data_IF_655235683192
#
_entry.id   IF_655235683192
#
_cell.length_a   1.000
_cell.length_b   1.000
_cell.length_c   1.000
_cell.angle_alpha   90.00
_cell.angle_beta   90.00
_cell.angle_gamma   90.00
#
_symmetry.space_group_name_H-M   'P 1'
#
loop_
_entity.id
_entity.type
_entity.pdbx_description
1 polymer ?
#
# COMPACT_ATOMS: atom_id res chain seq x y z
N UNK A 1 -16.86 9.29 -50.20
CA UNK A 1 -16.98 7.96 -49.70
C UNK A 1 -16.13 7.53 -49.17
N UNK A 2 -16.76 6.89 -47.62
CA UNK A 2 -16.26 6.09 -46.91
C UNK A 2 -15.35 6.24 -46.32
N UNK A 3 -15.38 7.11 -45.07
CA UNK A 3 -15.04 5.78 -43.56
C UNK A 3 -14.24 5.32 -43.49
N UNK A 4 -13.24 5.56 -42.36
CA UNK A 4 -12.86 4.25 -41.46
C UNK A 4 -12.17 5.26 -40.22
N UNK A 5 -12.30 5.96 -39.73
CA UNK A 5 -11.69 5.95 -38.14
C UNK A 5 -11.64 4.82 -37.51
N UNK A 6 -10.70 3.89 -37.52
CA UNK A 6 -10.34 2.48 -36.81
C UNK A 6 -9.67 2.91 -35.52
N UNK A 7 -11.08 3.09 -34.53
CA UNK A 7 -10.60 3.10 -32.91
C UNK A 7 -10.05 1.87 -32.79
N UNK A 8 -8.94 1.92 -32.20
CA UNK A 8 -7.90 1.06 -31.34
C UNK A 8 -7.73 1.65 -30.36
N UNK A 9 -8.86 1.80 -29.95
CA UNK A 9 -8.81 2.04 -28.73
C UNK A 9 -9.33 1.18 -27.43
N UNK A 10 -8.83 0.54 -26.70
CA UNK A 10 -9.38 -0.29 -24.88
C UNK A 10 -9.30 -1.77 -25.43
N UNK A 11 -8.18 -1.90 -25.21
CA UNK A 11 -7.95 -3.77 -25.00
C UNK A 11 -7.27 -3.76 -24.35
N UNK A 12 -7.05 -3.26 -22.66
CA UNK A 12 -6.13 -3.81 -21.75
C UNK A 12 -7.43 -4.65 -21.05
N UNK A 13 -7.67 -6.05 -21.29
CA UNK A 13 -8.82 -6.98 -20.27
C UNK A 13 -7.52 -7.02 -19.22
N UNK A 14 -8.32 -6.14 -18.19
CA UNK A 14 -7.91 -6.45 -17.16
C UNK A 14 -8.63 -7.38 -16.40
N UNK A 15 -8.15 -8.64 -16.89
CA UNK A 15 -8.56 -9.74 -15.80
C UNK A 15 -8.27 -9.67 -14.16
N UNK A 16 -9.03 -9.06 -14.22
CA UNK A 16 -9.34 -8.61 -12.42
C UNK A 16 -9.98 -10.21 -11.84
N UNK A 17 -9.27 -11.37 -11.58
CA UNK A 17 -9.59 -12.31 -10.84
C UNK A 17 -10.03 -11.83 -9.67
N UNK A 18 -11.29 -12.63 -9.19
CA UNK A 18 -11.63 -11.45 -7.93
C UNK A 18 -10.78 -11.98 -6.90
N UNK A 19 -10.62 -10.80 -6.36
CA UNK A 19 -8.82 -10.74 -4.64
C UNK A 19 -8.02 -10.11 -5.11
N UNK A 20 -7.44 -9.69 -6.27
CA UNK A 20 -5.77 -9.78 -5.82
C UNK A 20 -5.73 -7.89 -6.81
N UNK A 21 -6.44 -7.22 -6.58
CA UNK A 21 -6.84 -5.76 -7.75
C UNK A 21 -5.36 -5.15 -6.84
N UNK A 22 -4.72 -4.97 -6.11
CA UNK A 22 -3.89 -4.23 -5.18
C UNK A 22 -2.45 -5.23 -4.78
N UNK A 23 -2.67 -6.46 -4.98
CA UNK A 23 -1.21 -6.98 -4.52
C UNK A 23 0.01 -6.85 -4.81
N UNK A 24 0.00 -6.28 -5.70
CA UNK A 24 1.95 -6.16 -6.29
C UNK A 24 2.17 -4.98 -5.30
N UNK A 25 1.46 -3.81 -5.43
CA UNK A 25 1.63 -2.63 -4.60
C UNK A 25 1.33 -3.03 -3.07
N UNK A 26 0.56 -3.39 -2.78
CA UNK A 26 1.00 -3.99 -1.26
C UNK A 26 2.07 -4.73 -0.81
N UNK A 27 2.24 -5.64 -1.73
CA UNK A 27 3.79 -6.61 -1.91
C UNK A 27 4.82 -5.62 -1.81
N UNK A 28 5.09 -4.46 -2.68
CA UNK A 28 6.21 -3.50 -2.60
C UNK A 28 5.89 -2.81 -1.21
N UNK A 29 5.37 -2.58 -0.90
CA UNK A 29 5.24 -1.05 0.34
C UNK A 29 5.55 -2.01 1.53
N UNK A 30 5.33 -3.69 1.74
CA UNK A 30 5.37 -4.27 2.62
C UNK A 30 6.78 -4.80 3.04
N UNK A 31 7.75 -4.99 1.42
CA UNK A 31 8.77 -4.95 1.54
C UNK A 31 9.34 -4.03 1.67
N UNK A 32 9.57 -2.82 1.41
CA UNK A 32 9.98 -1.48 1.83
C UNK A 32 10.14 -1.07 3.02
N UNK A 33 8.94 -1.39 4.12
CA UNK A 33 8.92 -1.43 5.60
C UNK A 33 9.44 -2.30 6.61
N UNK A 34 9.80 -4.22 5.45
CA UNK A 34 10.51 -4.62 5.97
C UNK A 34 11.71 -4.27 6.13
N UNK A 35 12.35 -4.10 4.45
CA UNK A 35 14.17 -3.76 4.55
C UNK A 35 14.21 -2.60 5.45
N UNK A 36 13.56 -1.16 5.83
CA UNK A 36 13.54 -0.16 7.14
C UNK A 36 13.67 -0.60 8.21
N UNK A 37 13.02 -1.62 8.73
CA UNK A 37 13.05 -1.85 9.88
C UNK A 37 13.66 -2.66 10.23
N UNK A 38 14.93 -3.43 8.89
CA UNK A 38 16.12 -4.32 9.11
C UNK A 38 16.98 -3.91 9.09
N UNK A 39 17.12 -2.78 8.83
CA UNK A 39 18.17 -1.70 8.66
C UNK A 39 18.48 -1.38 10.04
N UNK A 40 17.53 -1.19 11.17
CA UNK A 40 17.83 -0.41 12.40
C UNK A 40 18.85 -1.62 13.08
N UNK A 41 19.49 -1.09 14.33
CA UNK A 41 20.22 -1.80 14.84
C UNK A 41 20.24 -2.87 15.87
N UNK A 42 18.81 -2.50 16.58
CA UNK A 42 18.22 -3.09 17.17
C UNK A 42 16.99 -3.32 16.83
N UNK A 43 16.98 -4.81 15.57
CA UNK A 43 16.29 -5.72 15.39
C UNK A 43 15.39 -6.52 16.48
N UNK A 44 16.09 -6.86 17.28
CA UNK A 44 15.52 -7.87 18.50
C UNK A 44 14.44 -7.12 18.98
N UNK A 45 14.23 -6.24 18.83
CA UNK A 45 12.58 -5.18 19.19
C UNK A 45 11.59 -5.33 18.40
N UNK A 46 11.73 -5.47 17.25
CA UNK A 46 10.63 -5.31 16.29
C UNK A 46 10.46 -6.65 15.88
N UNK A 47 8.47 -6.69 15.61
CA UNK A 47 8.06 -7.93 14.86
C UNK A 47 8.84 -8.00 13.20
N UNK A 48 8.73 -9.04 12.97
CA UNK A 48 8.77 -8.73 11.37
C UNK A 48 7.56 -8.69 10.73
N UNK A 49 7.75 -7.23 9.72
CA UNK A 49 6.52 -7.33 8.78
C UNK A 49 6.01 -7.81 8.05
N UNK A 50 4.67 -8.32 8.16
CA UNK A 50 3.81 -9.50 7.39
C UNK A 50 2.80 -9.00 6.75
N UNK A 51 2.88 -8.86 5.60
CA UNK A 51 1.42 -8.79 4.97
C UNK A 51 -0.23 -9.31 5.60
N UNK A 52 0.02 -10.79 6.37
CA UNK A 52 -1.26 -11.31 6.99
C UNK A 52 -1.37 -10.68 8.10
N UNK A 53 -0.44 -9.52 8.78
CA UNK A 53 -0.62 -9.06 10.43
C UNK A 53 -0.61 -7.64 10.20
N UNK A 54 -0.91 -6.88 8.93
CA UNK A 54 -1.03 -5.75 8.59
C UNK A 54 -2.38 -5.28 8.46
N UNK A 55 -2.85 -4.24 8.22
CA UNK A 55 -4.08 -3.81 7.50
C UNK A 55 -3.31 -2.46 6.51
N UNK A 56 -3.95 -2.57 5.05
CA UNK A 56 -3.75 -1.91 4.23
C UNK A 56 -5.22 -1.22 3.54
N UNK A 57 -5.07 0.24 3.40
CA UNK A 57 -5.87 1.17 2.83
C UNK A 57 -5.84 1.84 1.98
N UNK A 58 -6.11 1.54 0.71
CA UNK A 58 -5.84 1.90 -0.75
C UNK A 58 -6.22 3.46 -1.13
N UNK A 59 -5.89 4.00 -1.46
CA UNK A 59 -6.18 5.68 -1.93
C UNK A 59 -5.99 5.90 -3.64
N UNK A 60 -6.95 6.95 -4.16
CA UNK A 60 -6.42 7.39 -5.29
C UNK A 60 -5.98 6.31 -6.53
N UNK A 61 -6.89 5.19 -6.31
CA UNK A 61 -6.22 4.09 -7.30
C UNK A 61 -5.60 3.75 -7.06
N UNK A 62 -4.23 3.32 -6.45
CA UNK A 62 -3.26 3.08 -5.65
C UNK A 62 -2.27 4.09 -5.45
N UNK A 63 -2.23 5.34 -5.52
CA UNK A 63 -1.19 6.35 -5.43
C UNK A 63 -1.13 6.38 -4.26
N UNK A 64 -1.78 6.31 -3.53
CA UNK A 64 -1.59 6.35 -1.81
C UNK A 64 -1.80 4.98 -1.40
N UNK A 65 -0.65 5.06 -0.37
CA UNK A 65 -1.41 3.64 0.19
C UNK A 65 -0.65 3.94 2.02
N UNK A 66 -1.82 3.66 3.00
CA UNK A 66 -1.35 3.22 4.13
C UNK A 66 -1.22 2.00 4.78
N UNK A 67 -0.15 1.73 5.39
CA UNK A 67 -0.40 0.55 5.94
C UNK A 67 -0.42 0.56 7.51
N UNK A 68 -1.10 -0.11 8.23
CA UNK A 68 -0.80 0.18 9.93
C UNK A 68 -0.84 -1.57 10.28
N UNK A 69 0.24 -1.56 11.33
CA UNK A 69 0.67 -2.68 11.73
C UNK A 69 1.51 -2.16 12.69
N UNK A 70 1.61 -3.59 14.05
CA UNK A 70 2.51 -3.66 15.29
C UNK A 70 3.80 -4.25 15.03
N UNK A 71 4.64 -2.85 15.16
CA UNK A 71 6.42 -2.79 15.66
C UNK A 71 7.11 -3.29 16.02
N UNK A 72 6.21 -3.95 17.01
CA UNK A 72 7.34 -3.89 18.55
C UNK A 72 6.83 -5.08 18.94
N UNK A 73 7.39 -5.99 19.62
CA UNK A 73 7.33 -7.43 19.83
C UNK A 73 6.54 -7.44 21.47
N UNK A 74 7.00 -6.54 22.44
CA UNK A 74 6.48 -6.50 23.66
C UNK A 74 5.04 -5.09 24.04
N UNK A 75 4.94 -4.94 22.71
CA UNK A 75 3.71 -3.97 22.33
C UNK A 75 2.58 -3.99 21.86
N UNK A 76 1.33 -3.66 22.02
CA UNK A 76 0.31 -3.86 20.72
C UNK A 76 0.15 -2.16 20.14
N UNK A 77 0.79 -1.25 20.59
CA UNK A 77 1.08 0.28 19.80
C UNK A 77 1.00 -0.33 18.13
N UNK A 78 -0.34 0.16 17.52
CA UNK A 78 -0.26 0.33 16.30
C UNK A 78 0.80 1.60 15.84
N UNK A 79 1.46 1.03 14.88
CA UNK A 79 2.10 2.65 13.60
C UNK A 79 1.11 2.50 12.63
N UNK A 80 1.07 3.46 11.48
CA UNK A 80 0.40 3.80 10.09
C UNK A 80 1.78 4.39 9.63
N UNK A 81 2.23 3.67 8.46
CA UNK A 81 3.08 4.69 7.16
C UNK A 81 1.87 4.61 6.09
N UNK A 82 2.63 6.17 5.56
CA UNK A 82 1.91 6.38 4.05
C UNK A 82 2.96 6.30 3.51
N UNK A 83 2.85 5.77 2.02
CA UNK A 83 3.64 5.08 1.28
C UNK A 83 2.80 6.01 -0.27
N UNK A 84 3.08 6.72 -0.67
CA UNK A 84 3.37 6.96 -2.40
C UNK A 84 3.91 6.67 -3.53
N UNK A 85 2.94 6.70 -4.67
CA UNK A 85 4.14 6.21 -5.88
C UNK A 85 4.53 7.23 -6.35
N UNK A 86 5.79 7.39 -6.74
CA UNK A 86 6.61 8.50 -7.18
C UNK A 86 6.48 8.04 -8.90
N UNK A 87 5.30 9.00 -9.72
CA UNK A 87 5.20 9.17 -10.96
C UNK A 87 6.44 9.17 -12.16
N UNK A 88 7.64 9.91 -11.51
CA UNK A 88 8.70 9.72 -12.79
C UNK A 88 9.52 8.37 -12.58
N UNK A 89 9.59 7.81 -11.42
CA UNK A 89 10.56 6.37 -10.76
C UNK A 89 9.62 4.70 -11.19
N UNK A 90 7.98 4.91 -10.71
CA UNK A 90 7.33 4.51 -10.97
C UNK A 90 7.09 3.43 -9.48
N UNK A 91 7.62 3.75 -8.70
CA UNK A 91 8.06 3.01 -7.35
C UNK A 91 7.57 3.59 -5.88
N UNK A 92 7.07 2.90 -5.40
CA UNK A 92 6.72 3.72 -3.73
C UNK A 92 7.79 4.47 -3.01
N UNK A 93 7.58 5.14 -2.45
CA UNK A 93 8.52 5.74 -1.08
C UNK A 93 7.93 6.45 0.01
N UNK A 94 8.00 6.12 0.85
CA UNK A 94 7.62 6.73 2.26
C UNK A 94 7.20 7.90 2.13
N UNK A 95 6.43 8.65 2.51
CA UNK A 95 6.15 10.07 2.56
C UNK A 95 5.31 10.32 4.51
N UNK A 96 6.77 10.43 5.12
CA UNK A 96 6.61 10.93 5.95
C UNK A 96 5.65 12.39 7.02
N UNK A 97 5.85 13.24 5.74
CA UNK A 97 5.38 14.24 5.72
C UNK A 97 3.82 14.41 5.86
N UNK A 98 2.49 13.23 5.34
CA UNK A 98 1.29 13.08 5.68
C UNK A 98 1.20 12.32 7.03
N UNK A 99 0.50 13.16 7.62
CA UNK A 99 -0.10 12.62 9.18
C UNK A 99 -1.42 11.49 8.49
N UNK A 100 -1.25 10.16 8.44
CA UNK A 100 -1.80 9.30 8.37
C UNK A 100 -3.11 9.47 8.90
N UNK A 101 -3.42 9.31 10.25
CA UNK A 101 -4.89 9.92 10.93
C UNK A 101 -5.79 10.66 10.19
N UNK A 102 -5.40 12.13 9.90
CA UNK A 102 -5.71 12.80 9.28
C UNK A 102 -6.22 13.03 7.82
N UNK A 103 -5.30 12.35 7.14
CA UNK A 103 -5.22 11.36 5.76
C UNK A 103 -6.89 10.48 5.82
N UNK A 104 -6.52 9.84 6.88
CA UNK A 104 -7.54 8.64 6.61
C UNK A 104 -9.34 9.36 7.07
N UNK A 105 -9.17 10.46 7.41
CA UNK A 105 -10.52 11.31 8.12
C UNK A 105 -10.85 11.82 7.16
N UNK A 106 -9.91 12.76 5.78
CA UNK A 106 -10.45 13.75 5.21
C UNK A 106 -10.34 13.09 3.67
N UNK A 107 -10.36 11.86 3.85
CA UNK A 107 -10.38 10.83 2.55
C UNK A 107 -11.09 9.50 2.79
N UNK A 108 -11.88 8.38 1.73
CA UNK A 108 -12.17 7.57 1.68
C UNK A 108 -11.36 6.55 1.10
N UNK A 109 -11.04 5.22 1.53
CA UNK A 109 -9.73 4.05 1.20
C UNK A 109 -11.19 3.40 -0.44
N UNK A 110 -10.42 3.52 -1.28
CA UNK A 110 -10.87 2.49 -2.86
C UNK A 110 -10.54 1.36 -2.59
N UNK A 111 -10.32 0.61 -1.25
CA UNK A 111 -9.91 -0.63 -1.22
C UNK A 111 -9.26 -0.28 0.22
N UNK A 112 -9.61 -1.89 1.09
CA UNK A 112 -9.30 -2.14 1.85
C UNK A 112 -9.03 -3.73 2.42
N UNK A 113 -7.81 -3.75 2.44
CA UNK A 113 -7.24 -5.51 3.38
C UNK A 113 -6.80 -5.29 5.07
N UNK A 114 -7.89 -5.70 5.54
CA UNK A 114 -7.45 -5.62 7.20
C UNK A 114 -7.25 -7.14 7.49
N UNK A 115 -5.66 -7.67 7.44
CA UNK A 115 -5.36 -8.82 8.36
C UNK A 115 -4.73 -8.66 9.89
N UNK A 116 -5.05 -7.80 10.48
CA UNK A 116 -4.65 -7.24 11.69
C UNK A 116 -6.17 -8.51 12.30
N UNK A 117 -5.71 -9.25 13.10
CA UNK A 117 -6.57 -10.43 13.97
C UNK A 117 -6.98 -9.31 14.94
N UNK A 118 -8.41 -9.26 15.54
CA UNK A 118 -8.72 -8.91 16.51
C UNK A 118 -8.19 -9.52 17.91
#
# INVERSE_FOLDING_TARGET
MRRWFVLVLGLVILLSACGQKYDKEIDEVTKLEKESIQDVKNTKKYKNVERSKSYYKIYNDGEVIIMTYMPFKDSNTKVSRVYKINQTSDKYEEDSNIDAEKFEKDNKPVYEENNMKK
#
